data_IF_462277560252
#
_entry.id   IF_462277560252
#
_cell.length_a   1.000
_cell.length_b   1.000
_cell.length_c   1.000
_cell.angle_alpha   90.00
_cell.angle_beta   90.00
_cell.angle_gamma   90.00
#
_symmetry.space_group_name_H-M   'P 1'
#
loop_
_entity.id
_entity.type
_entity.pdbx_description
1 polymer ?
#
# COMPACT_ATOMS: atom_id res chain seq x y z
N UNK A 1 38.62 7.48 -42.34
CA UNK A 1 39.70 6.82 -41.90
C UNK A 1 39.76 8.31 -41.12
N UNK A 2 39.28 8.83 -39.89
CA UNK A 2 38.88 8.09 -38.49
C UNK A 2 38.48 8.97 -37.38
N UNK A 3 37.56 8.69 -36.31
CA UNK A 3 37.25 9.43 -35.45
C UNK A 3 36.76 10.98 -35.70
N UNK A 4 35.09 11.34 -35.40
CA UNK A 4 34.64 11.48 -34.30
C UNK A 4 33.38 11.27 -34.25
N UNK A 5 32.94 9.89 -34.24
CA UNK A 5 31.99 9.70 -33.69
C UNK A 5 31.62 9.88 -32.78
N UNK A 6 31.29 10.65 -31.41
CA UNK A 6 30.83 10.89 -29.99
C UNK A 6 30.85 12.24 -29.99
N UNK A 7 29.50 12.91 -29.80
CA UNK A 7 29.47 13.59 -28.91
C UNK A 7 27.12 13.64 -28.96
N UNK A 8 26.98 13.17 -28.20
CA UNK A 8 25.29 13.99 -27.41
C UNK A 8 23.94 13.40 -27.98
N UNK A 9 23.96 12.37 -27.66
CA UNK A 9 22.89 11.72 -27.66
C UNK A 9 22.14 12.93 -26.21
N UNK A 10 21.73 13.78 -26.32
CA UNK A 10 21.26 14.60 -25.46
C UNK A 10 19.91 15.03 -25.28
N UNK A 11 19.47 13.78 -24.56
CA UNK A 11 18.11 14.11 -23.68
C UNK A 11 16.72 14.97 -24.17
N UNK A 12 16.01 14.28 -24.94
CA UNK A 12 15.09 14.56 -25.12
C UNK A 12 14.52 14.37 -23.72
N UNK A 13 14.46 15.20 -22.22
CA UNK A 13 13.17 15.08 -21.03
C UNK A 13 12.40 16.31 -21.16
N UNK A 14 11.55 15.70 -21.90
CA UNK A 14 9.92 16.33 -21.79
C UNK A 14 9.77 16.74 -20.50
N UNK A 15 10.22 17.93 -20.32
CA UNK A 15 9.75 18.84 -19.05
C UNK A 15 8.08 19.07 -19.48
N UNK A 16 7.74 18.01 -18.71
CA UNK A 16 5.91 18.64 -17.81
C UNK A 16 6.39 19.39 -17.14
N UNK A 17 5.60 20.70 -17.38
CA UNK A 17 5.78 22.25 -16.81
C UNK A 17 4.51 21.58 -15.86
N UNK A 18 5.19 21.16 -14.38
CA UNK A 18 3.96 21.33 -12.87
C UNK A 18 3.51 22.75 -13.23
N UNK A 19 2.37 22.84 -13.46
CA UNK A 19 1.42 23.67 -13.61
C UNK A 19 1.15 24.57 -12.56
N UNK A 20 2.28 25.17 -12.00
CA UNK A 20 2.15 26.19 -10.99
C UNK A 20 1.32 27.05 -11.38
N UNK A 21 -0.33 26.91 -10.56
CA UNK A 21 -1.20 27.79 -10.60
C UNK A 21 -1.23 28.75 -9.78
N UNK A 22 -0.85 30.11 -10.08
CA UNK A 22 -0.53 31.12 -9.44
C UNK A 22 -1.64 32.10 -8.82
N UNK A 23 -1.91 31.09 -7.95
CA UNK A 23 -3.15 32.06 -7.14
C UNK A 23 -2.71 33.05 -6.67
N UNK A 24 -3.35 34.09 -6.87
CA UNK A 24 -3.46 35.68 -6.69
C UNK A 24 -4.26 36.16 -5.66
N UNK A 25 -4.15 35.76 -4.37
CA UNK A 25 -5.52 36.47 -3.54
C UNK A 25 -6.15 35.28 -2.76
N UNK A 26 -5.43 35.25 -1.50
CA UNK A 26 -6.27 34.28 -0.56
C UNK A 26 -5.71 34.47 0.94
N UNK A 27 -6.88 34.05 1.59
CA UNK A 27 -6.89 34.24 3.57
C UNK A 27 -5.45 33.94 4.01
N UNK A 28 -4.94 34.41 5.42
CA UNK A 28 -3.92 33.63 5.99
C UNK A 28 -3.92 32.32 5.95
N UNK A 29 -5.10 31.84 6.40
CA UNK A 29 -5.32 30.25 6.79
C UNK A 29 -4.86 29.49 5.22
N UNK A 30 -4.79 29.88 3.91
CA UNK A 30 -4.87 29.13 2.68
C UNK A 30 -3.54 29.27 2.55
N UNK A 31 -2.85 30.61 3.18
CA UNK A 31 -1.60 30.36 3.26
C UNK A 31 -0.72 29.11 3.58
N UNK A 32 -1.23 28.98 4.87
CA UNK A 32 -0.62 27.49 5.69
C UNK A 32 -0.77 26.21 5.19
N UNK A 33 -1.86 26.36 4.54
CA UNK A 33 -2.26 24.92 4.12
C UNK A 33 -1.45 25.03 2.36
N UNK A 34 -1.38 25.69 1.83
CA UNK A 34 0.02 25.52 0.45
C UNK A 34 0.99 25.46 1.19
N UNK A 35 1.56 26.21 2.28
CA UNK A 35 2.90 26.09 2.70
C UNK A 35 3.23 24.48 2.88
N UNK A 36 1.95 23.88 3.85
CA UNK A 36 1.90 22.26 4.11
C UNK A 36 1.68 21.52 3.44
N UNK A 37 1.29 21.88 1.99
CA UNK A 37 1.62 20.86 0.89
C UNK A 37 2.93 20.96 0.33
N UNK A 38 3.11 21.89 -0.28
CA UNK A 38 4.39 22.47 -0.48
C UNK A 38 5.25 21.09 0.34
N UNK A 39 5.31 21.12 1.77
CA UNK A 39 6.35 20.56 2.55
C UNK A 39 6.37 18.65 2.55
N UNK A 40 4.82 18.66 2.34
CA UNK A 40 4.50 17.20 2.13
C UNK A 40 4.72 16.93 0.93
N UNK A 41 4.68 17.19 0.03
CA UNK A 41 4.92 16.78 -1.69
C UNK A 41 6.38 17.32 -1.67
N UNK A 42 7.04 17.97 -1.20
CA UNK A 42 8.23 18.15 -1.32
C UNK A 42 8.80 16.78 -0.70
N UNK A 43 8.67 16.22 0.81
CA UNK A 43 9.31 14.91 1.07
C UNK A 43 9.20 13.84 0.65
N UNK A 44 7.47 13.68 0.07
CA UNK A 44 7.03 12.76 -1.02
C UNK A 44 8.12 12.78 -1.63
N UNK A 45 8.41 13.46 -2.93
CA UNK A 45 8.95 13.38 -3.77
C UNK A 45 10.58 12.84 -3.67
N UNK A 46 11.40 13.65 -2.69
CA UNK A 46 12.38 12.92 -1.82
C UNK A 46 12.45 11.58 -1.32
N UNK A 47 11.61 11.07 -0.93
CA UNK A 47 10.99 9.16 -0.42
C UNK A 47 11.25 8.50 -1.95
N UNK A 48 10.16 9.17 -2.51
CA UNK A 48 9.93 8.66 -3.96
C UNK A 48 11.37 8.15 -4.93
N UNK A 49 12.10 9.28 -4.82
CA UNK A 49 13.38 9.52 -5.37
C UNK A 49 14.29 8.07 -4.85
N UNK A 50 14.46 8.20 -3.76
CA UNK A 50 15.25 7.28 -2.71
C UNK A 50 14.83 6.07 -3.51
N UNK A 51 13.34 5.55 -3.25
CA UNK A 51 13.05 4.23 -3.78
C UNK A 51 13.33 4.07 -5.30
N UNK A 52 13.28 4.75 -5.73
CA UNK A 52 13.44 4.36 -7.34
C UNK A 52 14.62 3.98 -7.66
N UNK A 53 16.02 4.55 -6.99
CA UNK A 53 17.27 4.49 -6.89
C UNK A 53 17.65 2.82 -6.22
N UNK A 54 16.87 2.61 -5.35
CA UNK A 54 16.86 1.89 -4.93
C UNK A 54 16.41 0.19 -5.58
N UNK A 55 15.15 0.49 -6.29
CA UNK A 55 15.04 -0.40 -7.25
C UNK A 55 15.68 -0.54 -8.45
N UNK A 56 16.02 0.46 -9.22
CA UNK A 56 16.88 0.55 -9.90
C UNK A 56 18.35 -0.39 -9.71
N UNK A 57 18.71 -0.25 -8.37
CA UNK A 57 19.82 -1.29 -8.50
C UNK A 57 19.40 -2.71 -7.88
N UNK A 58 18.12 -2.79 -7.65
CA UNK A 58 17.96 -4.42 -7.76
C UNK A 58 17.50 -4.84 -8.57
N UNK A 59 17.56 -4.56 -9.71
CA UNK A 59 17.46 -4.90 -11.12
C UNK A 59 18.53 -5.62 -11.50
N UNK A 60 19.49 -5.93 -11.39
CA UNK A 60 21.30 -6.36 -12.21
C UNK A 60 21.06 -7.54 -11.18
N UNK A 61 20.37 -7.76 -10.22
CA UNK A 61 21.00 -9.42 -9.33
C UNK A 61 19.59 -10.78 -9.68
N UNK A 62 18.91 -10.66 -10.82
CA UNK A 62 18.01 -11.68 -11.03
C UNK A 62 18.34 -12.59 -12.86
N UNK A 63 19.89 -13.05 -12.72
CA UNK A 63 20.16 -14.00 -13.63
C UNK A 63 20.75 -15.22 -13.09
N UNK A 64 19.68 -16.48 -12.77
CA UNK A 64 19.96 -17.73 -12.58
C UNK A 64 18.68 -18.20 -12.08
N UNK A 65 18.53 -19.46 -12.86
CA UNK A 65 17.30 -21.23 -12.24
C UNK A 65 15.98 -20.43 -12.67
N UNK A 66 15.53 -21.09 -13.38
CA UNK A 66 14.35 -21.00 -13.89
C UNK A 66 14.41 -22.86 -13.37
N UNK A 67 13.52 -23.14 -12.35
CA UNK A 67 13.40 -24.73 -11.59
C UNK A 67 11.54 -24.77 -11.91
N UNK A 68 10.98 -25.24 -13.32
CA UNK A 68 9.69 -25.75 -12.95
C UNK A 68 9.40 -26.74 -12.35
N UNK A 69 8.73 -27.09 -11.40
CA UNK A 69 8.21 -27.91 -10.54
C UNK A 69 7.49 -27.90 -10.59
N UNK A 70 6.41 -29.13 -11.94
CA UNK A 70 5.22 -29.19 -11.87
C UNK A 70 4.84 -29.96 -10.50
N UNK A 71 3.90 -28.97 -9.54
CA UNK A 71 3.14 -29.41 -8.48
C UNK A 71 1.99 -29.79 -8.80
N UNK A 72 1.89 -31.22 -9.02
CA UNK A 72 0.37 -31.87 -9.21
C UNK A 72 0.14 -31.77 -7.39
N UNK A 73 -1.09 -30.97 -7.53
CA UNK A 73 -1.16 -30.80 -6.00
C UNK A 73 -2.52 -31.76 -6.17
N UNK A 74 -2.35 -33.16 -5.88
CA UNK A 74 -3.41 -33.77 -5.38
C UNK A 74 -4.19 -33.31 -4.18
N UNK A 75 -5.74 -33.30 -4.36
CA UNK A 75 -6.22 -32.18 -3.46
C UNK A 75 -6.78 -33.76 -2.30
N UNK A 76 -5.57 -34.26 -1.58
CA UNK A 76 -5.77 -34.71 -0.35
C UNK A 76 -5.36 -34.16 0.80
N UNK A 77 -6.86 -33.50 1.54
CA UNK A 77 -6.77 -32.56 2.65
C UNK A 77 -6.10 -33.00 3.72
N UNK A 78 -5.12 -32.74 3.98
CA UNK A 78 -3.86 -32.44 4.83
C UNK A 78 -4.26 -31.51 5.51
N UNK A 79 -5.18 -31.53 6.43
CA UNK A 79 -5.52 -30.37 8.29
C UNK A 79 -4.02 -30.11 8.30
N UNK A 80 -2.77 -29.46 7.79
CA UNK A 80 -1.94 -28.70 8.37
C UNK A 80 -2.92 -27.82 9.03
N UNK A 81 -3.67 -27.77 10.20
CA UNK A 81 -4.03 -27.18 10.60
C UNK A 81 -2.77 -26.08 11.50
N UNK A 82 -2.30 -24.85 10.70
CA UNK A 82 -1.17 -23.99 11.16
C UNK A 82 -2.01 -23.17 12.50
N UNK A 83 -1.45 -23.03 13.71
CA UNK A 83 -1.90 -22.62 14.44
C UNK A 83 -2.67 -21.52 13.91
N UNK A 84 -3.80 -21.19 14.76
CA UNK A 84 -5.10 -20.21 14.16
C UNK A 84 -4.18 -18.99 14.46
N UNK A 85 -4.15 -18.17 13.34
CA UNK A 85 -2.86 -16.91 13.10
C UNK A 85 -3.66 -15.66 14.33
N UNK A 86 -3.08 -15.23 15.23
CA UNK A 86 -4.14 -14.20 16.30
C UNK A 86 -3.63 -13.01 15.60
N UNK A 87 -4.71 -12.53 15.48
CA UNK A 87 -4.55 -11.17 14.76
C UNK A 87 -4.83 -9.84 16.20
N UNK A 88 -3.94 -9.26 16.39
CA UNK A 88 -4.07 -8.27 17.24
C UNK A 88 -4.79 -7.40 17.30
N UNK A 89 -5.27 -6.51 18.50
CA UNK A 89 -6.18 -5.52 18.44
C UNK A 89 -5.47 -4.61 18.06
N UNK A 90 -6.44 -3.84 17.07
CA UNK A 90 -6.19 -2.61 16.55
C UNK A 90 -6.39 -1.64 17.62
N UNK A 91 -5.85 -0.68 18.21
CA UNK A 91 -6.01 0.22 19.24
C UNK A 91 -6.24 1.75 18.32
N UNK A 92 -6.08 1.84 17.00
CA UNK A 92 -5.93 3.54 16.69
C UNK A 92 -4.65 4.00 17.01
N UNK A 93 -3.36 3.27 16.71
CA UNK A 93 -2.14 3.54 16.42
C UNK A 93 -2.19 3.43 14.90
N UNK A 94 -1.58 4.86 14.26
CA UNK A 94 -1.27 4.63 12.96
C UNK A 94 -0.16 3.49 12.65
N UNK A 95 0.46 3.93 13.18
CA UNK A 95 2.15 3.00 13.50
C UNK A 95 1.62 1.66 13.28
N UNK A 96 0.81 1.28 13.83
CA UNK A 96 0.66 -0.68 13.87
C UNK A 96 -0.77 -0.58 12.57
N UNK A 97 -1.26 0.21 11.84
CA UNK A 97 -2.10 -0.09 10.68
C UNK A 97 -1.81 -0.50 10.19
N UNK A 98 -0.46 -0.64 9.19
CA UNK A 98 -0.34 -1.17 8.00
C UNK A 98 0.34 -2.80 8.03
N UNK A 99 0.65 -2.88 9.25
CA UNK A 99 0.69 -4.22 10.29
C UNK A 99 -0.87 -5.21 9.52
N UNK A 100 -1.55 -4.30 11.15
CA UNK A 100 -2.87 -4.73 11.29
C UNK A 100 -3.54 -5.32 9.82
N UNK A 101 -4.00 -4.22 9.14
CA UNK A 101 -4.11 -4.53 7.15
C UNK A 101 -3.58 -5.73 6.70
N UNK A 102 -2.19 -6.31 6.53
CA UNK A 102 -1.87 -7.03 6.27
C UNK A 102 -2.14 -8.41 6.78
N UNK A 103 -2.21 -8.46 8.17
CA UNK A 103 -2.13 -9.39 8.79
C UNK A 103 -3.67 -10.12 8.60
N UNK A 104 -4.91 -9.12 8.33
CA UNK A 104 -6.32 -9.06 8.46
C UNK A 104 -6.36 -9.63 6.90
N UNK A 105 -5.86 -8.96 5.87
CA UNK A 105 -6.32 -9.96 4.68
C UNK A 105 -5.56 -10.61 4.21
N UNK A 106 -4.44 -11.24 5.02
CA UNK A 106 -4.10 -12.70 4.91
C UNK A 106 -4.60 -13.73 5.32
N UNK A 107 -5.08 -13.23 6.28
CA UNK A 107 -5.58 -14.93 7.47
C UNK A 107 -7.60 -14.47 7.34
N UNK A 108 -8.16 -13.18 7.38
CA UNK A 108 -9.53 -13.40 7.18
C UNK A 108 -9.83 -13.07 5.72
N UNK A 109 -9.38 -11.64 4.93
CA UNK A 109 -10.06 -11.45 3.45
C UNK A 109 -9.67 -12.77 2.29
N UNK A 110 -8.72 -13.20 2.52
CA UNK A 110 -8.13 -13.69 1.72
C UNK A 110 -8.95 -15.41 1.48
N UNK A 111 -9.77 -15.89 2.13
CA UNK A 111 -10.18 -16.95 2.95
C UNK A 111 -11.61 -16.69 2.52
N UNK A 112 -11.79 -17.35 1.17
CA UNK A 112 -13.21 -17.94 0.53
C UNK A 112 -14.26 -18.63 1.06
N UNK A 113 -13.31 -19.23 2.58
CA UNK A 113 -14.89 -20.14 3.60
C UNK A 113 -15.37 -19.09 4.19
N UNK A 114 -15.46 -18.09 4.30
CA UNK A 114 -15.78 -16.89 5.62
C UNK A 114 -16.72 -15.98 3.92
N UNK A 115 -18.29 -16.01 4.99
CA UNK A 115 -18.68 -15.19 3.98
C UNK A 115 -18.78 -13.54 4.36
N UNK A 116 -18.99 -12.72 3.94
CA UNK A 116 -18.69 -11.15 4.17
C UNK A 116 -19.00 -10.96 5.44
N UNK A 117 -20.39 -11.28 5.73
CA UNK A 117 -20.89 -10.87 7.45
C UNK A 117 -19.82 -11.11 8.62
N UNK A 118 -19.55 -12.99 8.50
CA UNK A 118 -18.46 -13.27 9.19
C UNK A 118 -17.01 -12.10 9.20
N UNK A 119 -16.48 -12.36 8.00
CA UNK A 119 -15.66 -11.00 8.08
C UNK A 119 -15.69 -9.60 8.51
N UNK A 120 -16.74 -9.38 8.55
CA UNK A 120 -16.95 -7.69 9.31
C UNK A 120 -17.20 -7.99 10.36
N UNK A 121 -18.00 -9.20 11.14
CA UNK A 121 -17.82 -9.47 12.55
C UNK A 121 -16.70 -9.60 13.19
N UNK A 122 -15.46 -10.33 12.30
CA UNK A 122 -14.20 -10.70 12.73
C UNK A 122 -13.71 -9.11 12.91
N UNK A 123 -13.55 -8.66 11.82
CA UNK A 123 -12.80 -7.03 11.94
C UNK A 123 -13.69 -6.35 13.07
N UNK A 124 -14.86 -6.03 13.06
CA UNK A 124 -15.42 -5.58 14.58
C UNK A 124 -14.52 -5.96 16.15
N UNK A 125 -14.21 -6.87 16.31
CA UNK A 125 -13.94 -7.23 17.36
C UNK A 125 -12.53 -7.73 17.27
N UNK A 126 -11.66 -7.07 16.44
CA UNK A 126 -10.32 -6.88 16.21
C UNK A 126 -10.01 -5.30 16.50
N UNK A 127 -11.36 -4.60 16.24
CA UNK A 127 -10.63 -2.80 17.04
C UNK A 127 -10.96 -2.67 18.61
N UNK A 128 -10.31 -1.91 19.06
CA UNK A 128 -10.48 -1.43 20.63
C UNK A 128 -10.58 -0.04 20.44
N UNK A 129 -11.13 0.49 21.56
CA UNK A 129 -11.33 1.98 21.93
C UNK A 129 -12.05 3.29 20.66
N UNK A 130 -11.22 4.12 20.31
CA UNK A 130 -11.75 4.90 19.15
C UNK A 130 -12.24 4.09 17.47
N UNK A 131 -11.41 3.31 17.67
CA UNK A 131 -11.54 2.38 15.96
C UNK A 131 -12.85 1.92 16.22
N UNK A 132 -13.15 1.16 17.40
CA UNK A 132 -14.37 0.20 17.64
C UNK A 132 -15.39 1.22 17.96
N UNK A 133 -15.44 2.15 18.31
CA UNK A 133 -16.50 3.38 18.55
C UNK A 133 -17.15 3.49 17.25
N UNK A 134 -15.95 4.09 16.08
CA UNK A 134 -16.06 4.28 14.99
C UNK A 134 -17.09 3.43 14.27
N UNK A 135 -16.76 2.26 14.38
CA UNK A 135 -17.60 1.34 13.68
C UNK A 135 -18.81 0.60 14.18
N UNK A 136 -18.59 0.58 15.37
CA UNK A 136 -20.18 0.41 16.12
C UNK A 136 -21.50 0.20 15.72
N UNK A 137 -21.85 1.26 14.70
CA UNK A 137 -23.24 1.68 14.14
C UNK A 137 -23.23 1.23 12.87
N UNK A 138 -22.08 0.60 12.23
CA UNK A 138 -22.15 0.39 11.28
C UNK A 138 -22.75 -1.29 11.16
N UNK A 139 -24.05 -1.23 10.26
CA UNK A 139 -24.59 -3.05 10.76
C UNK A 139 -24.17 -3.49 9.53
N UNK A 140 -24.39 -4.78 10.30
CA UNK A 140 -23.68 -6.24 9.72
C UNK A 140 -24.38 -6.53 8.45
N UNK A 141 -24.70 -5.82 7.57
CA UNK A 141 -24.68 -6.17 6.00
C UNK A 141 -23.97 -6.88 5.56
N UNK A 142 -23.77 -7.67 4.09
CA UNK A 142 -23.25 -8.37 3.02
C UNK A 142 -22.62 -6.57 2.21
N UNK A 143 -23.34 -6.13 2.23
CA UNK A 143 -22.84 -4.46 1.31
C UNK A 143 -22.52 -3.85 2.40
N UNK A 144 -22.17 -4.17 3.90
CA UNK A 144 -21.68 -2.99 4.64
C UNK A 144 -20.16 -3.39 4.93
N UNK A 145 -19.59 -4.48 4.33
CA UNK A 145 -18.11 -5.52 4.64
C UNK A 145 -17.32 -4.55 3.11
N UNK A 146 -18.08 -4.03 2.10
CA UNK A 146 -17.45 -3.48 0.78
C UNK A 146 -17.27 -1.84 1.26
N UNK A 147 -18.11 -1.37 1.69
CA UNK A 147 -18.02 -0.17 2.39
C UNK A 147 -17.04 0.22 3.45
N UNK A 148 -16.80 -0.74 4.22
CA UNK A 148 -16.01 -0.56 5.71
C UNK A 148 -14.57 -0.66 5.21
#
# INVERSE_FOLDING_TARGET
>A
MSEEQKESIKGKRGRVKGSLIRCTGLSAEESEIIEFEKRYFGLKLEFQDKIDVIDASRSINVSGQNISIAIQTEQSGANFRLPKLNIPVFSGKFEDWINFKDLFVTAVHSQTSLGKIQKFQYLKGLFSDEPASLIKHIPLSNESYEEA
#
